data_IF_593981805138
#
_entry.id   IF_593981805138
#
_cell.length_a   1.000
_cell.length_b   1.000
_cell.length_c   1.000
_cell.angle_alpha   90.00
_cell.angle_beta   90.00
_cell.angle_gamma   90.00
#
_symmetry.space_group_name_H-M   'P 1'
#
loop_
_entity.id
_entity.type
_entity.pdbx_description
1 polymer ?
#
# COMPACT_ATOMS: atom_id res chain seq x y z
N UNK A 1 -51.70 31.47 -7.19
CA UNK A 1 -50.38 31.41 -7.06
C UNK A 1 -49.10 31.03 -6.88
N UNK A 2 -48.23 29.91 -7.50
CA UNK A 2 -47.16 29.59 -7.79
C UNK A 2 -45.90 30.10 -7.23
N UNK A 3 -45.17 29.34 -6.94
CA UNK A 3 -43.83 29.81 -6.93
C UNK A 3 -42.89 30.03 -5.40
N UNK A 4 -41.64 29.53 -5.16
CA UNK A 4 -40.70 28.29 -5.65
C UNK A 4 -39.73 27.50 -4.56
N UNK A 5 -39.81 26.72 -5.18
CA UNK A 5 -39.04 25.18 -4.19
C UNK A 5 -37.69 26.15 -4.79
N UNK A 6 -37.07 26.30 -3.50
CA UNK A 6 -35.37 26.33 -3.49
C UNK A 6 -34.80 25.12 -3.46
N UNK A 7 -33.78 25.05 -4.92
CA UNK A 7 -33.03 23.99 -5.06
C UNK A 7 -31.75 24.40 -4.49
N UNK A 8 -31.65 23.42 -3.33
CA UNK A 8 -29.96 23.47 -3.00
C UNK A 8 -29.01 22.40 -3.45
N UNK A 9 -28.07 23.16 -4.60
CA UNK A 9 -27.09 22.81 -5.53
C UNK A 9 -26.29 21.99 -4.58
N UNK A 10 -26.40 20.74 -4.21
CA UNK A 10 -25.06 19.85 -4.10
C UNK A 10 -23.96 19.85 -4.68
N UNK A 11 -22.93 20.32 -4.61
CA UNK A 11 -21.55 20.26 -5.49
C UNK A 11 -21.00 18.73 -5.53
N UNK A 12 -21.15 18.27 -6.12
CA UNK A 12 -20.20 16.84 -5.88
C UNK A 12 -18.63 17.15 -6.02
N UNK A 13 -18.08 17.37 -5.24
CA UNK A 13 -16.22 17.50 -4.83
C UNK A 13 -15.87 16.26 -5.51
N UNK A 14 -16.16 15.89 -6.89
CA UNK A 14 -15.40 14.40 -7.56
C UNK A 14 -13.94 14.68 -6.88
N UNK A 15 -13.59 13.87 -5.79
CA UNK A 15 -12.06 13.44 -5.51
C UNK A 15 -11.63 12.62 -6.48
N UNK A 16 -11.19 13.65 -7.39
CA UNK A 16 -9.86 13.09 -8.38
C UNK A 16 -8.86 11.90 -7.78
N UNK A 17 -9.27 10.84 -7.60
CA UNK A 17 -7.80 10.15 -6.89
C UNK A 17 -6.56 9.93 -8.05
N UNK A 18 -5.74 11.20 -7.45
CA UNK A 18 -4.51 10.54 -8.76
C UNK A 18 -3.74 9.52 -7.79
N UNK A 19 -4.30 8.46 -9.01
CA UNK A 19 -3.86 7.09 -8.87
C UNK A 19 -1.88 7.08 -9.33
N UNK A 20 -1.17 7.37 -8.12
CA UNK A 20 0.00 7.23 -8.36
C UNK A 20 1.08 6.01 -9.45
N UNK A 21 1.91 7.19 -10.01
CA UNK A 21 2.28 6.36 -11.02
C UNK A 21 2.95 5.20 -11.33
N UNK A 22 2.77 4.30 -11.70
CA UNK A 22 3.73 2.95 -11.75
C UNK A 22 5.13 3.01 -11.22
N UNK A 23 5.59 2.24 -10.50
CA UNK A 23 6.63 2.42 -9.91
C UNK A 23 7.47 1.48 -10.72
N UNK A 24 8.96 1.88 -10.96
CA UNK A 24 9.93 1.13 -11.70
C UNK A 24 10.14 0.10 -11.47
N UNK A 25 10.62 -1.30 -11.92
CA UNK A 25 10.77 -2.39 -11.53
C UNK A 25 11.88 -2.25 -10.57
N UNK A 26 13.21 -1.50 -10.85
CA UNK A 26 14.13 -1.34 -9.92
C UNK A 26 14.07 -0.33 -8.92
N UNK A 27 12.87 0.14 -8.77
CA UNK A 27 12.63 0.88 -7.25
C UNK A 27 11.81 0.12 -5.90
N UNK A 28 10.44 -0.71 -7.00
CA UNK A 28 9.95 -1.73 -6.21
C UNK A 28 10.20 -2.40 -5.05
N UNK A 29 11.38 -3.03 -4.70
CA UNK A 29 12.01 -3.23 -3.56
C UNK A 29 12.16 -1.90 -2.03
N UNK A 30 12.66 -1.19 -3.10
CA UNK A 30 12.99 0.07 -1.97
C UNK A 30 11.73 0.95 -1.74
N UNK A 31 10.67 0.91 -2.55
CA UNK A 31 9.05 1.73 -2.50
C UNK A 31 8.65 0.43 -1.26
N UNK A 32 8.53 -1.33 -1.74
CA UNK A 32 8.01 -1.81 -1.05
C UNK A 32 8.55 -1.75 0.87
N UNK A 33 9.74 -1.48 0.72
CA UNK A 33 10.57 -1.08 2.08
C UNK A 33 9.99 0.28 3.00
N UNK A 34 9.82 1.32 1.88
CA UNK A 34 9.12 2.46 2.60
C UNK A 34 8.09 1.76 3.22
N UNK A 35 7.00 1.89 2.21
CA UNK A 35 5.51 1.70 2.46
C UNK A 35 5.38 0.43 3.73
N UNK A 36 6.35 -1.03 3.78
CA UNK A 36 5.94 -1.74 5.26
C UNK A 36 6.68 -1.11 6.62
N UNK A 37 7.49 -0.16 5.89
CA UNK A 37 8.13 0.74 7.39
C UNK A 37 6.81 1.79 8.13
N UNK A 38 6.46 2.66 7.03
CA UNK A 38 5.38 3.39 7.23
C UNK A 38 3.97 2.43 8.10
N UNK A 39 3.57 0.95 7.51
CA UNK A 39 2.67 0.49 8.36
C UNK A 39 3.08 -0.17 9.48
N UNK A 40 4.20 -0.60 9.97
CA UNK A 40 4.28 -0.89 11.11
C UNK A 40 5.24 -0.13 12.29
N UNK A 41 5.28 1.28 11.55
CA UNK A 41 6.35 2.07 12.50
C UNK A 41 6.86 1.75 12.58
N UNK A 42 8.18 1.27 11.69
CA UNK A 42 9.35 1.48 11.93
C UNK A 42 10.32 2.16 11.35
N UNK A 43 11.71 1.80 11.45
CA UNK A 43 12.69 2.75 10.85
C UNK A 43 12.91 1.04 9.65
N UNK A 44 12.89 2.35 8.41
CA UNK A 44 13.58 0.87 6.71
C UNK A 44 14.60 0.70 6.74
N UNK A 45 15.40 0.59 8.02
CA UNK A 45 16.65 -0.60 7.99
C UNK A 45 16.58 -1.55 8.67
N UNK A 46 15.18 -1.72 9.75
CA UNK A 46 14.73 -2.71 10.09
C UNK A 46 13.81 -3.46 9.48
N UNK A 47 13.57 -2.96 7.92
CA UNK A 47 12.68 -3.81 6.89
C UNK A 47 13.72 -4.29 6.04
N UNK A 48 13.47 -5.64 5.85
CA UNK A 48 14.14 -6.78 4.97
C UNK A 48 12.95 -6.99 3.80
N UNK A 49 13.46 -6.89 2.54
CA UNK A 49 12.58 -7.03 1.47
C UNK A 49 13.49 -8.15 0.59
N UNK A 50 12.75 -9.28 -0.26
CA UNK A 50 13.61 -10.38 -0.62
C UNK A 50 13.24 -9.52 -2.40
N UNK A 51 14.01 -10.78 -3.59
CA UNK A 51 13.46 -10.11 -4.82
C UNK A 51 12.16 -10.48 -4.97
N UNK A 52 12.11 -9.51 -6.27
CA UNK A 52 9.99 -9.36 -6.61
C UNK A 52 9.83 -11.08 -7.33
N UNK A 53 8.59 -11.57 -7.28
CA UNK A 53 8.16 -12.93 -7.86
C UNK A 53 7.39 -12.21 -8.73
N UNK A 54 6.86 -12.90 -9.11
CA UNK A 54 5.59 -13.25 -10.47
C UNK A 54 4.27 -13.47 -9.63
N UNK A 55 3.02 -12.94 -9.16
CA UNK A 55 2.05 -13.48 -8.84
C UNK A 55 0.55 -13.61 -9.93
N UNK A 56 -0.02 -14.27 -9.58
CA UNK A 56 -1.37 -14.09 -10.31
C UNK A 56 -1.60 -12.65 -10.09
N UNK A 57 -1.90 -11.84 -11.50
CA UNK A 57 -2.43 -10.16 -11.61
C UNK A 57 -1.18 -9.33 -11.44
N UNK A 58 -0.32 -10.01 -11.11
CA UNK A 58 1.08 -8.81 -11.09
C UNK A 58 2.69 -9.22 -10.66
N UNK A 59 3.36 -8.60 -9.36
CA UNK A 59 4.04 -9.33 -8.54
C UNK A 59 3.75 -8.95 -7.48
N UNK A 60 4.59 -9.30 -6.80
CA UNK A 60 4.84 -9.68 -4.91
C UNK A 60 6.51 -9.53 -4.88
N UNK A 61 6.24 -8.90 -3.44
CA UNK A 61 7.94 -8.39 -2.71
C UNK A 61 7.35 -9.01 -1.73
N UNK A 62 8.04 -10.34 -0.88
CA UNK A 62 7.59 -10.28 0.36
C UNK A 62 9.12 -9.94 1.04
N UNK A 63 8.77 -9.71 2.39
CA UNK A 63 9.74 -9.33 3.56
C UNK A 63 9.45 -9.57 4.77
N UNK A 64 10.22 -8.85 5.93
CA UNK A 64 10.32 -9.16 7.40
C UNK A 64 10.31 -8.10 7.81
N UNK A 65 10.21 -7.73 8.94
CA UNK A 65 10.06 -6.48 9.73
C UNK A 65 10.64 -6.68 11.52
N UNK A 66 11.65 -6.79 11.88
CA UNK A 66 12.34 -6.46 13.11
C UNK A 66 11.46 -5.81 14.07
N UNK A 67 10.23 -5.95 14.85
CA UNK A 67 9.31 -5.33 15.61
C UNK A 67 10.53 -4.73 17.25
N UNK A 68 11.72 -5.17 17.42
CA UNK A 68 12.31 -5.50 18.94
C UNK A 68 11.42 -6.71 19.57
N UNK A 69 10.78 -6.03 20.56
CA UNK A 69 10.16 -6.79 21.46
C UNK A 69 8.50 -7.61 21.08
N UNK A 70 8.32 -7.29 20.27
CA UNK A 70 7.12 -7.85 19.56
C UNK A 70 7.58 -8.68 18.30
N UNK A 71 8.80 -8.68 18.43
CA UNK A 71 9.71 -9.80 17.44
C UNK A 71 9.35 -9.83 15.86
N UNK A 72 9.86 -10.19 14.98
CA UNK A 72 9.63 -10.90 13.74
C UNK A 72 8.27 -10.56 12.90
N UNK A 73 7.94 -9.73 12.26
CA UNK A 73 6.99 -10.08 11.67
C UNK A 73 7.01 -10.44 10.13
N UNK A 74 6.06 -10.75 9.71
CA UNK A 74 6.36 -10.91 7.86
C UNK A 74 5.07 -10.32 6.98
N UNK A 75 5.49 -10.17 5.81
CA UNK A 75 4.78 -9.73 5.06
C UNK A 75 4.53 -9.35 3.34
N UNK A 76 4.18 -8.93 2.89
CA UNK A 76 3.82 -9.24 1.15
C UNK A 76 3.36 -7.99 0.74
N UNK A 77 4.26 -6.79 0.23
CA UNK A 77 3.95 -6.06 -0.84
C UNK A 77 3.42 -6.86 -2.20
N UNK A 78 1.86 -5.86 -2.36
CA UNK A 78 1.59 -6.52 -4.35
C UNK A 78 1.73 -5.21 -4.74
N UNK A 79 2.00 -5.77 -6.36
CA UNK A 79 1.95 -4.31 -7.15
C UNK A 79 0.81 -4.65 -8.29
N UNK A 80 0.03 -4.81 -9.24
CA UNK A 80 -0.43 -5.06 -9.62
C UNK A 80 0.34 -5.32 -11.33
N UNK A 81 -0.33 -5.55 -12.31
CA UNK A 81 0.72 -5.92 -13.54
C UNK A 81 0.88 -4.91 -14.33
N UNK A 82 0.42 -3.76 -13.65
CA UNK A 82 0.89 -2.61 -14.43
C UNK A 82 1.91 -1.65 -13.87
N UNK A 83 2.86 -2.30 -12.35
CA UNK A 83 3.55 -1.81 -11.41
C UNK A 83 3.19 -0.93 -10.40
N UNK A 84 1.67 -0.69 -10.33
CA UNK A 84 0.90 0.51 -9.35
C UNK A 84 1.24 -0.47 -8.09
N UNK A 85 1.47 0.59 -7.19
CA UNK A 85 1.38 -0.23 -5.43
C UNK A 85 -0.11 -0.74 -5.22
N UNK A 86 -0.44 -1.60 -4.57
CA UNK A 86 -1.46 -2.00 -4.50
C UNK A 86 -1.73 -2.04 -2.90
N UNK A 87 -0.97 -2.34 -1.95
CA UNK A 87 -0.49 -2.61 -0.74
C UNK A 87 0.36 -3.51 0.20
N UNK A 88 0.34 -3.20 1.27
CA UNK A 88 1.41 -3.98 2.02
C UNK A 88 0.72 -5.15 2.72
N UNK A 89 0.54 -6.63 2.58
CA UNK A 89 -0.43 -7.43 3.44
C UNK A 89 0.38 -8.16 4.35
N UNK A 90 0.19 -7.99 5.71
CA UNK A 90 0.26 -8.82 6.93
C UNK A 90 0.55 -9.95 6.71
N UNK A 91 1.28 -11.05 6.86
CA UNK A 91 1.11 -12.62 6.82
C UNK A 91 1.62 -13.07 8.25
N UNK A 92 2.06 -12.27 8.98
CA UNK A 92 1.80 -13.02 10.46
C UNK A 92 0.87 -12.24 10.88
N UNK A 93 -0.07 -12.93 11.97
CA UNK A 93 -0.90 -12.47 13.09
C UNK A 93 -0.19 -11.48 13.67
N UNK A 94 -1.07 -10.69 14.00
CA UNK A 94 -0.93 -9.74 15.38
C UNK A 94 -1.43 -10.77 16.67
N UNK A 95 -0.34 -11.08 17.76
CA UNK A 95 -0.67 -12.07 18.62
C UNK A 95 -1.89 -11.83 19.12
N UNK A 96 -2.82 -13.01 19.28
CA UNK A 96 -3.87 -13.56 19.47
C UNK A 96 -3.01 -13.11 21.22
#
# INVERSE_FOLDING_TARGET
>A
MRFRIAAALLALVASSGAQAAPISAKNRPAYCRGEASGMYGTRPLYVKTARPVKEHGGQAIYGTVDKGSEGIKRFKCRFDARGNFIDVMALTPDGE
#
